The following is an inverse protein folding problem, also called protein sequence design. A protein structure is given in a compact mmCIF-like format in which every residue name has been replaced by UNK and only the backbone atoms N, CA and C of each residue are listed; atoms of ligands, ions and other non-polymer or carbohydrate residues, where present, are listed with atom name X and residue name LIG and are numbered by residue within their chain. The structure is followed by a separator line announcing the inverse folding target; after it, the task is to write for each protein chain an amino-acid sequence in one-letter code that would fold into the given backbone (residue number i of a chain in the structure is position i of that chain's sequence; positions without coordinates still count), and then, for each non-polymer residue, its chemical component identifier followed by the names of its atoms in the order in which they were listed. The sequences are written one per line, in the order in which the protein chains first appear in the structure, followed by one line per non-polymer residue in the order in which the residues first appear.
data_IF_694395997818
#
_entry.id   IF_694395997818
#
_cell.length_a   1.000
_cell.length_b   1.000
_cell.length_c   1.000
_cell.angle_alpha   90.00
_cell.angle_beta   90.00
_cell.angle_gamma   90.00
#
_symmetry.space_group_name_H-M   'P 1'
#
loop_
_entity.id
_entity.type
_entity.pdbx_description
1 polymer ?
#
# COMPACT_ATOMS: atom_id res chain seq x y z
N UNK A 1 -24.45 -11.47 27.48
CA UNK A 1 -24.12 -9.80 27.70
C UNK A 1 -22.95 -9.68 27.70
N UNK A 2 -22.45 -8.70 26.44
CA UNK A 2 -20.74 -8.59 26.41
C UNK A 2 -20.35 -7.44 27.20
N UNK A 3 -19.25 -7.93 27.88
CA UNK A 3 -18.31 -6.39 28.76
C UNK A 3 -17.32 -6.51 27.77
N UNK A 4 -17.08 -5.32 27.35
CA UNK A 4 -16.08 -4.03 27.16
C UNK A 4 -15.48 -4.14 28.46
N UNK A 5 -14.35 -3.83 28.38
CA UNK A 5 -13.49 -3.00 29.41
C UNK A 5 -12.27 -4.38 30.43
N UNK A 6 -11.44 -4.30 29.72
CA UNK A 6 -9.87 -4.93 30.63
C UNK A 6 -8.80 -5.25 29.53
N UNK A 7 -8.87 -5.01 28.33
CA UNK A 7 -7.85 -3.98 27.81
C UNK A 7 -6.56 -4.23 28.90
N UNK A 8 -5.56 -4.70 27.88
CA UNK A 8 -4.44 -4.39 28.23
C UNK A 8 -2.64 -4.40 28.72
N UNK A 9 -3.12 -5.55 30.04
CA UNK A 9 -1.66 -6.05 30.53
C UNK A 9 -1.55 -7.51 31.00
N UNK A 10 -2.20 -8.00 30.90
CA UNK A 10 -2.04 -9.60 31.72
C UNK A 10 -0.75 -10.44 31.11
N UNK A 11 -0.80 -10.72 29.55
CA UNK A 11 -0.61 -12.42 29.33
C UNK A 11 0.43 -12.61 28.96
N UNK A 12 1.38 -11.56 28.33
CA UNK A 12 2.73 -12.02 27.52
C UNK A 12 3.99 -11.82 28.09
N UNK A 13 4.33 -11.86 29.57
CA UNK A 13 6.05 -11.61 29.91
C UNK A 13 6.82 -12.38 29.54
N UNK A 14 6.68 -12.97 28.17
CA UNK A 14 7.74 -13.87 27.77
C UNK A 14 8.21 -13.45 26.53
N UNK A 15 7.73 -12.91 25.45
CA UNK A 15 8.70 -12.69 24.18
C UNK A 15 7.57 -11.41 23.64
N UNK A 16 7.67 -9.72 24.27
CA UNK A 16 7.00 -8.81 23.76
C UNK A 16 6.83 -8.30 22.11
N UNK A 17 6.18 -9.21 21.36
CA UNK A 17 5.99 -9.21 19.73
C UNK A 17 4.23 -8.54 20.06
N UNK A 18 4.55 -7.17 19.99
CA UNK A 18 3.65 -6.20 19.79
C UNK A 18 2.70 -6.46 18.48
N UNK A 19 1.99 -7.29 18.42
CA UNK A 19 0.90 -7.78 17.30
C UNK A 19 -0.39 -7.23 17.63
N UNK A 20 -0.76 -6.24 16.08
CA UNK A 20 -2.28 -6.05 15.84
C UNK A 20 -3.65 -7.07 16.13
N UNK A 21 -3.77 -6.74 17.09
CA UNK A 21 -4.73 -8.19 17.25
C UNK A 21 -5.95 -8.19 16.22
N UNK A 22 -6.52 -7.49 15.48
CA UNK A 22 -7.14 -7.17 14.17
C UNK A 22 -7.45 -5.80 14.28
N UNK A 23 -7.44 -5.64 12.86
CA UNK A 23 -7.44 -6.06 11.70
C UNK A 23 -6.04 -6.74 11.18
N UNK A 24 -6.36 -7.80 10.35
CA UNK A 24 -4.69 -8.49 9.63
C UNK A 24 -4.26 -7.41 9.12
N UNK A 25 -4.46 -6.12 8.58
CA UNK A 25 -3.77 -5.53 7.39
C UNK A 25 -3.18 -4.22 7.96
N UNK A 26 -2.68 -4.48 9.16
CA UNK A 26 -1.97 -3.27 10.30
C UNK A 26 -0.61 -4.28 10.87
N UNK A 27 0.35 -2.92 10.57
CA UNK A 27 1.66 -3.37 11.36
C UNK A 27 1.77 -1.99 12.71
N UNK A 28 2.27 -2.46 13.51
CA UNK A 28 2.69 -1.72 14.50
C UNK A 28 3.74 -0.71 14.45
N UNK A 29 3.72 0.34 14.75
CA UNK A 29 4.48 1.81 14.11
C UNK A 29 4.72 2.36 15.79
N UNK A 30 6.33 2.34 16.51
CA UNK A 30 6.54 2.27 17.39
C UNK A 30 7.03 4.01 17.65
N UNK A 31 6.91 4.72 16.53
CA UNK A 31 7.18 5.91 16.83
C UNK A 31 5.35 6.56 17.21
N UNK A 32 4.86 6.04 16.83
CA UNK A 32 3.51 6.54 17.36
C UNK A 32 3.38 5.80 18.26
N UNK A 33 3.41 4.55 18.66
CA UNK A 33 2.83 3.46 19.46
C UNK A 33 1.43 2.90 19.06
N UNK A 34 1.41 2.84 17.97
CA UNK A 34 -0.41 2.52 17.74
C UNK A 34 -0.13 1.69 15.80
N UNK A 35 -0.88 1.37 15.67
CA UNK A 35 -1.30 0.15 14.81
C UNK A 35 -2.17 1.09 13.81
N UNK A 36 -1.11 1.08 12.71
CA UNK A 36 -1.12 1.76 11.28
C UNK A 36 -1.53 0.83 10.24
N UNK A 37 -2.30 1.16 9.63
CA UNK A 37 -2.79 1.03 8.26
C UNK A 37 -1.79 0.27 7.17
N UNK A 38 -1.35 -0.52 6.64
CA UNK A 38 -0.27 -0.89 5.59
C UNK A 38 0.03 0.10 4.76
N UNK A 39 1.23 0.15 3.97
CA UNK A 39 1.49 1.46 3.34
C UNK A 39 -0.01 0.69 1.88
N UNK A 40 -0.19 1.40 0.53
CA UNK A 40 -0.07 1.04 -0.65
C UNK A 40 0.44 -0.16 -1.00
N UNK A 41 -0.38 -1.09 -1.55
CA UNK A 41 0.28 -1.97 -2.32
C UNK A 41 0.28 -3.14 -1.45
N UNK A 42 0.33 -3.06 -0.05
CA UNK A 42 0.23 -4.45 1.07
C UNK A 42 -0.70 -4.59 1.96
N UNK A 43 -0.72 -5.91 2.18
CA UNK A 43 -1.42 -6.21 3.19
C UNK A 43 -1.09 -7.67 3.95
N UNK A 44 -1.89 -8.36 4.64
CA UNK A 44 -1.53 -9.35 5.90
C UNK A 44 -0.58 -8.71 7.06
N UNK A 45 -0.40 -9.28 8.00
CA UNK A 45 -0.04 -9.32 9.25
C UNK A 45 1.52 -8.91 9.05
N UNK A 46 1.68 -7.20 9.33
CA UNK A 46 2.84 -6.53 9.36
C UNK A 46 3.28 -6.02 8.39
N UNK A 47 1.94 -6.22 7.05
CA UNK A 47 2.30 -5.40 5.76
C UNK A 47 3.31 -6.63 4.82
N UNK A 48 3.19 -7.93 5.25
CA UNK A 48 4.23 -9.11 4.96
C UNK A 48 4.05 -9.24 3.37
N UNK A 49 2.87 -9.22 2.54
CA UNK A 49 2.60 -9.19 1.46
C UNK A 49 2.15 -8.43 0.73
N UNK A 50 2.95 -8.24 -0.55
CA UNK A 50 2.32 -7.18 -1.52
C UNK A 50 0.81 -7.72 -2.05
N UNK A 51 0.13 -6.40 -2.48
CA UNK A 51 -1.37 -6.87 -3.48
C UNK A 51 -1.33 -8.01 -4.71
N UNK A 52 -1.65 -9.04 -4.55
CA UNK A 52 -1.83 -10.41 -5.11
C UNK A 52 -2.39 -9.47 -6.65
N UNK A 53 -1.68 -10.33 -7.56
CA UNK A 53 -2.23 -9.64 -9.26
C UNK A 53 -4.09 -10.53 -9.41
N UNK A 54 -5.23 -9.90 -9.81
CA UNK A 54 -5.28 -8.09 -10.24
C UNK A 54 -4.93 -7.10 -9.53
N UNK A 55 -4.92 -7.27 -8.01
CA UNK A 55 -5.44 -6.10 -7.23
C UNK A 55 -3.60 -5.40 -7.03
N UNK A 56 -4.16 -4.11 -6.68
CA UNK A 56 -2.64 -3.24 -6.39
C UNK A 56 -3.51 -1.41 -5.66
N UNK A 57 -2.68 -0.85 -5.07
CA UNK A 57 -2.93 0.47 -4.37
C UNK A 57 -4.07 -0.26 -3.06
N UNK A 58 -4.30 1.08 -2.07
CA UNK A 58 -4.73 1.17 -0.63
C UNK A 58 -5.72 -0.26 -0.68
N UNK A 59 -5.14 -0.70 0.34
CA UNK A 59 -6.23 -1.92 0.90
C UNK A 59 -6.44 -3.01 -0.83
N UNK A 60 -5.58 -3.05 -1.63
CA UNK A 60 -5.45 -3.75 -2.65
C UNK A 60 -7.16 -3.50 -3.53
N UNK A 61 -7.90 -2.77 -3.20
CA UNK A 61 -9.21 -2.41 -3.86
C UNK A 61 -8.79 -1.97 -5.86
N UNK A 62 -7.87 -1.47 -5.69
CA UNK A 62 -7.58 -1.34 -7.35
C UNK A 62 -7.27 -2.55 -8.24
N UNK A 63 -7.86 -2.56 -9.08
CA UNK A 63 -7.88 -3.80 -10.24
C UNK A 63 -6.91 -3.19 -12.02
N UNK A 64 -5.67 -4.12 -12.06
CA UNK A 64 -4.54 -3.46 -13.24
C UNK A 64 -5.00 -4.31 -14.68
N UNK A 65 -5.44 -3.66 -15.85
CA UNK A 65 -5.85 -4.01 -16.49
C UNK A 65 -4.60 -4.19 -17.38
N UNK A 66 -3.93 -4.73 -17.17
CA UNK A 66 -2.90 -4.68 -17.49
C UNK A 66 -1.95 -6.42 -17.92
N UNK A 67 -1.18 -6.44 -18.38
CA UNK A 67 -0.70 -8.15 -18.41
C UNK A 67 0.00 -8.29 -16.75
N UNK A 68 0.27 -9.32 -16.47
CA UNK A 68 0.80 -9.41 -15.01
C UNK A 68 2.19 -8.73 -14.57
N UNK A 69 3.16 -8.91 -15.81
CA UNK A 69 4.19 -8.67 -15.68
C UNK A 69 4.60 -7.24 -15.77
N UNK A 70 3.31 -6.14 -15.77
CA UNK A 70 3.65 -4.76 -15.84
C UNK A 70 2.43 -4.02 -14.94
N UNK A 71 1.95 -5.28 -13.89
CA UNK A 71 0.96 -4.56 -12.74
C UNK A 71 1.80 -4.42 -11.79
N UNK A 72 2.06 -3.80 -11.24
CA UNK A 72 3.15 -3.40 -9.81
C UNK A 72 1.44 -3.17 -8.56
N UNK A 73 2.07 -3.78 -8.00
CA UNK A 73 1.11 -3.90 -6.78
C UNK A 73 0.79 -2.43 -5.96
N UNK A 74 1.33 -1.53 -6.20
CA UNK A 74 1.53 0.00 -5.61
C UNK A 74 0.75 0.75 -6.23
N UNK A 75 1.13 0.98 -7.42
CA UNK A 75 1.18 1.55 -8.85
C UNK A 75 -0.08 1.37 -9.58
N UNK A 76 -0.38 -0.07 -9.86
CA UNK A 76 -0.78 -0.92 -10.92
C UNK A 76 -0.05 -0.79 -12.40
N UNK A 77 -1.08 -0.47 -13.58
CA UNK A 77 -0.23 -0.68 -14.71
C UNK A 77 0.75 0.44 -15.21
N UNK A 78 1.83 0.07 -16.02
CA UNK A 78 2.45 0.88 -16.50
C UNK A 78 2.57 0.53 -17.70
N UNK A 79 1.88 2.06 -17.97
CA UNK A 79 1.90 2.37 -19.41
C UNK A 79 3.13 2.16 -20.03
N UNK A 80 3.79 1.71 -20.75
CA UNK A 80 5.23 1.60 -21.25
C UNK A 80 5.73 1.57 -22.58
N UNK A 81 4.13 1.98 -23.62
CA UNK A 81 4.06 2.40 -24.91
C UNK A 81 3.97 3.78 -25.32
N UNK A 82 5.24 4.23 -25.80
CA UNK A 82 6.00 5.22 -26.23
C UNK A 82 7.08 5.41 -26.55
N UNK A 83 7.33 6.10 -27.59
CA UNK A 83 8.54 6.41 -28.50
C UNK A 83 9.96 6.31 -27.29
N UNK A 84 11.20 6.07 -27.82
CA UNK A 84 12.65 6.50 -27.08
C UNK A 84 12.60 7.60 -26.27
N UNK A 85 12.04 8.83 -26.70
CA UNK A 85 12.41 10.24 -26.51
C UNK A 85 10.92 10.66 -25.69
N UNK A 86 9.73 9.95 -25.83
CA UNK A 86 8.97 10.16 -25.15
C UNK A 86 9.55 9.53 -23.39
N UNK A 87 9.88 8.61 -23.79
CA UNK A 87 10.05 7.39 -22.36
C UNK A 87 10.33 8.75 -21.08
N UNK A 88 11.49 9.36 -21.63
CA UNK A 88 12.25 10.12 -21.05
C UNK A 88 12.17 10.81 -20.31
N UNK A 89 10.78 11.75 -20.34
CA UNK A 89 9.94 12.56 -20.32
C UNK A 89 8.31 11.84 -19.52
N UNK A 90 8.15 10.79 -19.85
CA UNK A 90 6.81 9.95 -19.63
C UNK A 90 7.84 9.33 -18.01
N UNK A 91 8.96 9.14 -17.63
CA UNK A 91 9.64 8.25 -16.76
C UNK A 91 9.70 9.58 -15.41
N UNK A 92 9.82 10.47 -16.15
CA UNK A 92 10.18 12.17 -14.87
C UNK A 92 8.76 12.28 -14.47
N UNK A 93 7.95 12.26 -15.25
CA UNK A 93 6.35 12.54 -14.77
C UNK A 93 5.50 11.23 -14.56
N UNK A 94 5.97 10.29 -14.08
CA UNK A 94 5.27 8.93 -14.15
C UNK A 94 6.56 8.59 -12.61
N UNK A 95 7.61 9.24 -12.53
CA UNK A 95 7.99 8.65 -11.57
C UNK A 95 7.75 9.79 -10.33
N UNK A 96 7.19 11.40 -10.65
CA UNK A 96 6.74 12.25 -10.26
C UNK A 96 4.99 12.07 -9.71
N UNK A 97 4.15 11.28 -10.49
CA UNK A 97 3.05 11.08 -9.89
C UNK A 97 2.79 9.66 -9.04
N UNK A 98 4.15 8.74 -9.44
CA UNK A 98 4.20 7.51 -8.38
C UNK A 98 4.35 8.14 -7.22
N UNK A 99 5.70 9.15 -7.20
CA UNK A 99 5.62 9.75 -5.88
C UNK A 99 5.23 10.32 -5.50
N UNK A 100 4.01 10.99 -5.96
CA UNK A 100 2.80 11.88 -5.71
C UNK A 100 1.37 11.05 -5.09
N UNK A 101 1.35 9.98 -5.54
CA UNK A 101 0.19 8.80 -5.45
C UNK A 101 0.84 8.14 -4.00
N UNK A 102 2.31 8.26 -3.74
CA UNK A 102 3.04 7.31 -2.83
C UNK A 102 2.69 8.52 -1.36
N UNK A 103 3.06 9.55 -1.74
CA UNK A 103 2.91 10.34 -0.29
C UNK A 103 1.87 11.34 -0.60
N UNK A 104 0.65 10.77 -1.16
CA UNK A 104 -0.76 11.53 -1.11
C UNK A 104 -0.47 13.31 -1.34
N UNK A 105 0.37 13.28 -2.30
CA UNK A 105 0.52 15.01 -2.39
C UNK A 105 0.06 15.05 -3.68
N UNK A 106 -0.88 16.31 -4.06
CA UNK A 106 -1.67 16.88 -5.04
C UNK A 106 -1.02 17.71 -5.99
N UNK A 107 0.36 17.88 -5.81
CA UNK A 107 1.01 18.60 -6.64
C UNK A 107 0.61 18.57 -8.37
N UNK A 108 0.89 17.59 -8.72
CA UNK A 108 -0.05 17.35 -10.45
C UNK A 108 -0.88 16.76 -10.61
N UNK A 109 -1.70 17.25 -11.42
CA UNK A 109 -2.94 16.45 -11.66
C UNK A 109 -3.06 14.96 -12.29
N UNK A 110 -1.96 14.50 -11.76
CA UNK A 110 -2.07 12.58 -11.61
C UNK A 110 -3.79 11.85 -12.21
N UNK A 111 -4.79 12.38 -12.68
CA UNK A 111 -5.80 11.88 -13.23
C UNK A 111 -5.60 10.56 -14.17
N UNK A 112 -4.41 9.90 -13.95
CA UNK A 112 -4.25 9.22 -15.03
C UNK A 112 -5.01 7.75 -14.81
N UNK A 113 -6.38 7.24 -14.95
CA UNK A 113 -6.84 6.17 -15.71
C UNK A 113 -6.35 6.10 -17.09
N UNK A 114 -5.35 5.80 -17.33
CA UNK A 114 -5.09 5.36 -19.14
C UNK A 114 -5.49 4.05 -19.09
N UNK A 115 -6.26 4.05 -20.09
CA UNK A 115 -7.03 2.82 -20.66
C UNK A 115 -6.00 1.96 -21.28
#
# INVERSE_FOLDING_TARGET
MFNQLTSICVLFYLNAEVFCSSPSDKYYNPKIHNCTDCPSGYYGSNCSNSCRYPSYGVDCQEECQCAKKACDHVFGCSSYELNEIIRLFSLSIATQCRYDKYYNTKIHNCTGTYK
#
